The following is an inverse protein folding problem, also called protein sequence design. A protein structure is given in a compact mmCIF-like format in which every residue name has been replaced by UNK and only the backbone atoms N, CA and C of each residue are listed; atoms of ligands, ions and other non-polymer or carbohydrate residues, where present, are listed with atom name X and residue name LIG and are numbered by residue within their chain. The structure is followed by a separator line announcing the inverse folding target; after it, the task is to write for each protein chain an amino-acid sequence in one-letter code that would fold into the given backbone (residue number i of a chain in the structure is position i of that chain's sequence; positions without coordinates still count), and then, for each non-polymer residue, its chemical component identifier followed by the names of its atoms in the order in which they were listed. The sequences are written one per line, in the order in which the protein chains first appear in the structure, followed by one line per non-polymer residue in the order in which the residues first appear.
data_IF_433459325502
#
_entry.id   IF_433459325502
#
_cell.length_a   1.000
_cell.length_b   1.000
_cell.length_c   1.000
_cell.angle_alpha   90.00
_cell.angle_beta   90.00
_cell.angle_gamma   90.00
#
_symmetry.space_group_name_H-M   'P 1'
#
loop_
_entity.id
_entity.type
_entity.pdbx_description
1 polymer ?
#
# COMPACT_ATOMS: atom_id res chain seq x y z
N UNK A 1 -2.98 12.02 22.58
CA UNK A 1 -3.83 11.35 21.04
C UNK A 1 -2.62 11.74 20.03
N UNK A 2 -2.17 11.04 19.62
CA UNK A 2 -0.50 11.40 18.94
C UNK A 2 -0.85 11.72 17.28
N UNK A 3 -2.22 11.65 16.83
CA UNK A 3 -2.56 12.56 15.77
C UNK A 3 -2.28 11.83 14.61
N UNK A 4 -1.28 10.62 14.32
CA UNK A 4 -0.90 10.15 13.18
C UNK A 4 -2.09 9.34 12.58
N UNK A 5 -2.83 9.89 11.50
CA UNK A 5 -3.99 8.99 10.97
C UNK A 5 -3.85 7.70 9.84
N UNK A 6 -2.65 8.59 9.45
CA UNK A 6 -1.95 7.58 8.15
C UNK A 6 -0.11 7.45 8.59
N UNK A 7 -0.10 6.28 9.02
CA UNK A 7 1.59 6.50 9.68
C UNK A 7 2.43 6.16 7.93
N UNK A 8 3.52 6.76 8.00
CA UNK A 8 4.73 6.62 6.79
C UNK A 8 5.02 5.25 7.11
N UNK A 9 5.48 4.24 5.97
CA UNK A 9 5.41 2.94 6.18
C UNK A 9 7.02 3.31 5.76
N UNK A 10 7.92 2.08 5.56
CA UNK A 10 9.41 1.70 5.46
C UNK A 10 9.31 0.64 5.08
N UNK A 11 9.68 0.70 3.81
CA UNK A 11 9.85 -1.14 3.16
C UNK A 11 11.22 -1.17 2.51
N UNK A 12 12.18 -2.12 3.07
CA UNK A 12 13.36 -1.99 3.13
C UNK A 12 13.41 -2.96 1.36
N UNK A 13 13.90 -2.42 0.81
CA UNK A 13 14.62 -3.36 -0.54
C UNK A 13 15.11 -4.38 -0.50
N UNK A 14 14.60 -5.26 -1.44
CA UNK A 14 15.17 -7.03 -0.73
C UNK A 14 14.21 -7.46 -0.53
N UNK A 15 12.88 -6.99 0.55
CA UNK A 15 11.91 -7.26 1.73
C UNK A 15 10.95 -7.74 1.21
N UNK A 16 10.57 -8.46 1.62
CA UNK A 16 9.00 -9.39 1.34
C UNK A 16 8.02 -9.00 2.52
N UNK A 17 6.85 -7.94 2.52
CA UNK A 17 5.94 -7.41 3.54
C UNK A 17 4.54 -8.05 2.98
N UNK A 18 4.33 -8.62 3.84
CA UNK A 18 2.35 -9.10 4.30
C UNK A 18 1.70 -7.90 4.86
N UNK A 19 0.63 -7.27 4.07
CA UNK A 19 -0.32 -6.25 4.80
C UNK A 19 -1.80 -7.22 5.03
N UNK A 20 -1.68 -7.83 6.17
CA UNK A 20 -3.08 -8.44 6.11
C UNK A 20 -4.32 -7.62 6.79
N UNK A 21 -5.21 -6.81 6.01
CA UNK A 21 -6.81 -6.24 6.00
C UNK A 21 -7.59 -6.75 6.33
N UNK A 22 -8.12 -8.02 7.26
CA UNK A 22 -8.68 -9.48 7.30
C UNK A 22 -9.99 -8.71 8.20
N UNK A 23 -9.00 -7.72 9.53
CA UNK A 23 -10.05 -7.21 10.50
C UNK A 23 -11.15 -6.20 9.65
N UNK A 24 -10.34 -5.58 8.59
CA UNK A 24 -11.01 -4.63 7.52
C UNK A 24 -11.50 -4.48 6.01
N UNK A 25 -12.16 -5.69 6.21
CA UNK A 25 -12.58 -6.37 4.84
C UNK A 25 -13.14 -5.44 3.71
N UNK A 26 -13.79 -3.86 4.42
CA UNK A 26 -14.07 -3.05 3.32
C UNK A 26 -12.79 -1.79 3.20
N UNK A 27 -11.65 -2.16 3.40
CA UNK A 27 -10.64 -1.65 3.27
C UNK A 27 -9.39 -1.96 2.13
N UNK A 28 -9.41 -2.46 1.25
CA UNK A 28 -8.56 -3.28 0.45
C UNK A 28 -7.15 -2.51 0.47
N UNK A 29 -5.96 -3.07 0.71
CA UNK A 29 -4.75 -2.42 0.77
C UNK A 29 -3.71 -2.59 -0.30
N UNK A 30 -3.62 -1.27 -1.05
CA UNK A 30 -3.22 -1.05 -2.37
C UNK A 30 -1.83 -0.09 -2.53
N UNK A 31 -1.40 -0.57 -3.52
CA UNK A 31 0.21 0.47 -3.77
C UNK A 31 -0.14 1.23 -5.05
N UNK A 32 0.44 2.43 -5.06
CA UNK A 32 0.53 3.75 -6.12
C UNK A 32 1.74 4.24 -6.41
N UNK A 33 1.95 4.76 -7.15
CA UNK A 33 3.28 5.64 -7.52
C UNK A 33 2.93 7.11 -6.95
N UNK A 34 1.77 7.38 -7.43
CA UNK A 34 0.77 8.79 -7.13
C UNK A 34 -0.23 8.34 -5.25
N UNK A 35 -0.55 9.64 -4.58
CA UNK A 35 -0.64 9.70 -3.70
C UNK A 35 -2.06 9.51 -3.59
N UNK A 36 -3.09 8.75 -2.82
CA UNK A 36 -4.40 8.69 -3.15
C UNK A 36 -4.88 7.40 -4.23
N UNK A 37 -3.68 6.74 -4.68
CA UNK A 37 -3.52 5.82 -5.98
C UNK A 37 -4.79 6.11 -7.03
N UNK A 38 -5.93 5.66 -6.99
CA UNK A 38 -7.21 5.71 -8.21
C UNK A 38 -7.75 6.72 -7.66
N UNK A 39 -7.79 7.37 -6.46
CA UNK A 39 -8.39 8.47 -6.44
C UNK A 39 -7.96 9.85 -6.77
N UNK A 40 -6.51 9.99 -7.62
CA UNK A 40 -6.04 11.03 -7.28
C UNK A 40 -5.48 10.63 -8.77
N UNK A 41 -6.19 9.90 -9.95
CA UNK A 41 -5.65 9.98 -10.97
C UNK A 41 -4.62 9.08 -11.41
N UNK A 42 -3.96 8.27 -10.22
CA UNK A 42 -2.86 7.50 -10.58
C UNK A 42 -3.47 6.03 -10.95
N UNK A 43 -2.17 4.73 -11.24
CA UNK A 43 -2.82 3.45 -11.18
C UNK A 43 -2.34 2.55 -10.23
N UNK A 44 -2.73 1.61 -9.56
CA UNK A 44 -2.53 0.72 -9.02
C UNK A 44 -0.61 0.23 -9.45
N UNK A 45 -0.10 0.24 -8.61
CA UNK A 45 1.29 -0.42 -8.30
C UNK A 45 1.03 -1.84 -8.59
N UNK A 46 1.64 -2.59 -9.16
CA UNK A 46 1.32 -4.29 -9.36
C UNK A 46 2.93 -4.93 -9.31
N UNK A 47 3.81 -4.54 -9.46
CA UNK A 47 5.31 -5.08 -9.60
C UNK A 47 5.85 -5.38 -8.26
N UNK A 48 5.96 -6.92 -8.55
CA UNK A 48 6.43 -7.75 -7.08
C UNK A 48 5.09 -7.34 -6.19
N UNK A 49 3.80 -7.13 -6.61
CA UNK A 49 2.85 -6.94 -5.49
C UNK A 49 1.53 -8.67 -6.09
N UNK A 50 1.47 -9.36 -5.12
CA UNK A 50 -0.06 -10.05 -4.71
C UNK A 50 -0.66 -10.20 -3.97
N UNK A 51 -2.30 -9.65 -4.71
CA UNK A 51 -3.25 -9.64 -3.98
C UNK A 51 -4.25 -10.79 -3.76
N UNK A 52 -4.28 -11.04 -2.60
CA UNK A 52 -5.77 -12.06 -2.07
C UNK A 52 -6.86 -11.60 -1.82
N UNK A 53 -7.63 -11.26 -2.56
CA UNK A 53 -8.79 -10.17 -1.92
C UNK A 53 -9.68 -10.81 -1.34
N UNK A 54 -9.54 -13.12 -1.59
CA UNK A 54 -10.65 -13.78 -0.96
C UNK A 54 -9.38 -14.19 0.87
N UNK A 55 -8.97 -13.95 1.03
CA UNK A 55 -7.76 -14.27 1.89
C UNK A 55 -7.25 -12.50 2.79
N UNK A 56 -8.19 -11.64 1.97
CA UNK A 56 -7.85 -10.37 2.56
C UNK A 56 -6.14 -9.75 3.04
N UNK A 57 -5.60 -10.36 2.44
CA UNK A 57 -4.17 -10.09 2.14
C UNK A 57 -3.53 -9.34 0.79
N UNK A 58 -2.08 -8.44 1.00
CA UNK A 58 -1.48 -7.88 0.24
C UNK A 58 0.32 -8.15 0.44
N UNK A 59 0.82 -8.84 -0.58
CA UNK A 59 2.00 -9.16 -0.15
C UNK A 59 3.09 -8.49 -1.61
N UNK A 60 4.20 -7.52 -0.85
CA UNK A 60 4.71 -6.65 -2.02
C UNK A 60 6.14 -7.46 -1.38
N UNK A 61 6.93 -7.62 -2.69
CA UNK A 61 8.41 -8.03 -2.55
C UNK A 61 8.83 -6.94 -2.91
N UNK A 62 9.84 -5.44 -2.15
CA UNK A 62 10.47 -4.77 -2.85
C UNK A 62 11.58 -4.65 -3.66
N UNK A 63 11.55 -4.58 -4.28
CA UNK A 63 12.74 -4.71 -5.69
C UNK A 63 13.76 -3.67 -5.46
N UNK A 64 15.33 -4.24 -5.76
CA UNK A 64 16.26 -2.64 -5.54
C UNK A 64 15.58 -1.77 -6.58
N UNK A 65 15.95 -0.60 -6.02
CA UNK A 65 15.62 0.68 -6.88
C UNK A 65 14.06 0.44 -7.31
N UNK A 66 13.44 0.30 -6.44
CA UNK A 66 11.93 0.90 -6.29
C UNK A 66 12.00 1.55 -6.33
N UNK A 67 11.07 2.50 -6.68
CA UNK A 67 10.16 3.87 -6.46
C UNK A 67 9.50 4.87 -5.14
N UNK A 68 9.54 5.52 -4.49
CA UNK A 68 8.36 5.55 -3.48
C UNK A 68 7.27 5.61 -3.61
N UNK A 69 6.55 4.50 -2.82
CA UNK A 69 5.57 4.10 -3.09
C UNK A 69 4.22 5.00 -2.16
N UNK A 70 3.05 4.91 -2.30
CA UNK A 70 2.12 5.50 -1.33
C UNK A 70 1.20 3.95 -1.34
N UNK A 71 0.78 3.51 -0.24
CA UNK A 71 -0.84 2.98 0.11
C UNK A 71 -1.50 3.38 -0.13
N UNK A 72 -3.05 2.88 -0.51
CA UNK A 72 -3.88 3.37 -0.63
C UNK A 72 -5.42 1.92 -0.46
N UNK A 73 -6.54 2.95 0.02
CA UNK A 73 -7.45 1.70 0.28
C UNK A 73 -8.05 2.19 -1.05
N UNK A 74 -8.33 0.95 -1.90
CA UNK A 74 -9.19 1.26 -3.31
C UNK A 74 -10.85 1.77 -2.90
N UNK A 75 -11.20 1.22 -2.15
CA UNK A 75 -12.58 1.62 -1.64
C UNK A 75 -13.15 3.24 -1.09
N UNK A 76 -11.80 4.15 -0.56
CA UNK A 76 -11.74 4.84 0.18
C UNK A 76 -11.19 5.95 -0.10
N UNK A 77 -11.31 7.28 -1.06
CA UNK A 77 -10.54 8.21 -0.95
C UNK A 77 -10.07 9.24 0.01
N UNK A 78 -8.64 9.47 0.43
CA UNK A 78 -8.35 10.15 1.11
C UNK A 78 -7.89 9.14 2.26
N UNK A 79 -7.91 7.63 2.00
CA UNK A 79 -7.20 6.65 3.01
C UNK A 79 -5.95 6.10 2.78
N UNK A 80 -5.22 6.46 2.75
CA UNK A 80 -3.52 5.97 2.50
C UNK A 80 -2.50 6.55 2.93
N UNK A 81 -1.26 6.84 2.49
CA UNK A 81 -0.26 7.15 3.01
C UNK A 81 1.19 6.81 2.70
N UNK A 82 1.85 7.75 2.67
CA UNK A 82 3.61 7.04 2.01
C UNK A 82 4.07 5.88 2.01
N UNK A 83 4.95 5.68 1.47
CA UNK A 83 5.45 4.23 1.98
C UNK A 83 7.36 4.26 1.66
N UNK A 84 7.82 4.39 2.06
CA UNK A 84 9.37 4.92 1.84
C UNK A 84 10.05 3.52 1.89
N UNK A 85 10.16 3.48 0.31
CA UNK A 85 11.36 1.89 -0.09
C UNK A 85 12.64 2.37 0.02
N UNK A 86 13.29 2.60 0.95
CA UNK A 86 14.62 2.52 1.29
C UNK A 86 15.96 1.36 0.89
#
# INVERSE_FOLDING_TARGET
MDGVRQPTLSLSEGSIYLFDWSAATSHPFRFSTTSDGTHNSGSEYTTGVVKDDSAYTTQITVAGGAPTLYYYCSNHSGMGGQANTP
#
